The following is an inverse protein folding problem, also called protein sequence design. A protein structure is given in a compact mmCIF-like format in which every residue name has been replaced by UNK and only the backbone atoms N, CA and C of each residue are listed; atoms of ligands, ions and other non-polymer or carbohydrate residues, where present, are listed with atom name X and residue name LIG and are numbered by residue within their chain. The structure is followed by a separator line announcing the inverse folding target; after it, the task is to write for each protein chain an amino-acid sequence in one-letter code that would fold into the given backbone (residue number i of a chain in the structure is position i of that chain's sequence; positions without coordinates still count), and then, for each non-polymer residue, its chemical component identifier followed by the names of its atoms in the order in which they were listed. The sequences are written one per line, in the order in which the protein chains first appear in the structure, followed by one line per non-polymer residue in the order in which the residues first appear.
data_IF_945374661777
#
_entry.id   IF_945374661777
#
_cell.length_a   1.000
_cell.length_b   1.000
_cell.length_c   1.000
_cell.angle_alpha   90.00
_cell.angle_beta   90.00
_cell.angle_gamma   90.00
#
_symmetry.space_group_name_H-M   'P 1'
#
loop_
_entity.id
_entity.type
_entity.pdbx_description
1 polymer ?
#
# COMPACT_ATOMS: atom_id res chain seq x y z
N UNK A 1 6.20 -11.36 7.17
CA UNK A 1 4.87 -11.32 7.76
C UNK A 1 4.72 -9.82 8.22
N UNK A 2 3.82 -9.47 7.67
CA UNK A 2 3.46 -7.99 7.57
C UNK A 2 2.45 -7.69 8.87
N UNK A 3 3.47 -6.46 9.65
CA UNK A 3 2.47 -5.73 10.72
C UNK A 3 2.16 -4.60 10.63
N UNK A 4 0.99 -4.43 11.32
CA UNK A 4 1.04 -2.73 11.54
C UNK A 4 1.72 -2.17 12.67
N UNK A 5 2.85 -0.72 11.82
CA UNK A 5 4.39 -0.47 12.39
C UNK A 5 4.10 0.82 11.91
N UNK A 6 2.64 1.47 11.80
CA UNK A 6 2.90 2.97 11.68
C UNK A 6 2.98 3.49 10.58
N UNK A 7 3.59 2.86 9.41
CA UNK A 7 3.90 3.37 7.97
C UNK A 7 2.67 3.52 6.96
N UNK A 8 2.69 4.73 6.39
CA UNK A 8 1.35 4.80 6.02
C UNK A 8 1.26 5.37 4.47
N UNK A 9 2.60 5.63 3.76
CA UNK A 9 3.19 5.61 2.35
C UNK A 9 3.91 4.86 1.92
N UNK A 10 3.62 4.96 0.56
CA UNK A 10 4.25 3.98 -0.55
C UNK A 10 5.75 4.19 -0.51
N UNK A 11 6.16 4.83 -0.63
CA UNK A 11 7.99 5.03 0.02
C UNK A 11 8.52 4.28 0.83
N UNK A 12 7.56 3.91 1.82
CA UNK A 12 7.80 2.82 3.28
C UNK A 12 7.57 1.38 2.83
N UNK A 13 6.72 1.00 1.90
CA UNK A 13 6.44 -0.32 1.68
C UNK A 13 8.17 -0.83 0.63
N UNK A 14 8.26 -2.28 1.07
CA UNK A 14 9.18 -3.06 0.36
C UNK A 14 8.50 -3.61 -0.84
N UNK A 15 7.71 -3.96 -1.13
CA UNK A 15 6.69 -4.82 -1.78
C UNK A 15 5.02 -3.90 -2.46
N UNK A 16 4.80 -4.47 -3.79
CA UNK A 16 3.50 -4.42 -3.64
C UNK A 16 2.62 -5.06 -2.72
N UNK A 17 3.03 -6.50 -2.02
CA UNK A 17 1.84 -7.37 -1.89
C UNK A 17 1.67 -6.67 0.07
N UNK A 18 3.18 -6.41 0.29
CA UNK A 18 3.37 -5.30 1.72
C UNK A 18 2.11 -4.00 1.47
N UNK A 19 2.03 -3.29 0.83
CA UNK A 19 1.30 -2.41 0.65
C UNK A 19 0.08 -2.65 0.46
N UNK A 20 -0.69 -3.86 -0.08
CA UNK A 20 -1.65 -4.56 -0.38
C UNK A 20 -2.49 -4.93 1.55
N UNK A 21 -1.55 -5.51 1.92
CA UNK A 21 -1.44 -5.98 3.67
C UNK A 21 -2.11 -4.85 3.97
N UNK A 22 -1.35 -3.62 3.79
CA UNK A 22 -0.99 -2.52 4.68
C UNK A 22 -2.58 -1.94 4.22
N UNK A 23 -2.71 -1.51 3.14
CA UNK A 23 -4.44 -0.89 2.87
C UNK A 23 -5.55 -1.84 3.45
N UNK A 24 -5.52 -3.26 3.39
CA UNK A 24 -6.55 -4.11 4.17
C UNK A 24 -6.59 -4.44 5.81
N UNK A 25 -5.20 -4.02 5.94
CA UNK A 25 -5.28 -4.27 7.47
C UNK A 25 -5.05 -3.98 8.86
N UNK A 26 -4.29 -2.52 8.27
CA UNK A 26 -3.47 -1.29 8.93
C UNK A 26 -4.09 -0.05 8.30
N UNK A 27 -4.76 0.40 9.68
CA UNK A 27 -5.46 1.80 10.04
C UNK A 27 -4.29 3.18 9.23
N UNK A 28 -5.05 3.72 8.77
CA UNK A 28 -4.61 5.55 8.22
C UNK A 28 -3.85 5.16 7.47
N UNK A 29 -3.62 4.17 6.63
CA UNK A 29 -3.01 4.02 5.24
C UNK A 29 -3.55 5.14 4.95
N UNK A 30 -2.33 5.65 3.39
CA UNK A 30 -2.32 6.87 2.41
C UNK A 30 -1.60 6.41 1.07
N UNK A 31 -2.31 5.08 0.83
CA UNK A 31 -1.55 4.69 -0.48
C UNK A 31 -3.06 3.87 -1.52
N UNK A 32 -3.85 3.78 -1.11
CA UNK A 32 -5.05 3.61 -1.98
C UNK A 32 -5.98 5.15 -1.79
N UNK A 33 -5.20 5.71 -3.08
CA UNK A 33 -6.02 7.36 -3.59
C UNK A 33 -7.67 7.15 -4.03
N UNK A 34 -7.85 6.46 -5.00
CA UNK A 34 -9.72 6.41 -5.09
C UNK A 34 -10.18 5.26 -4.73
N UNK A 35 -9.04 4.75 -3.70
CA UNK A 35 -9.67 3.37 -2.67
C UNK A 35 -10.59 1.99 -3.72
N UNK A 36 -9.73 1.55 -4.76
CA UNK A 36 -10.04 0.62 -5.52
C UNK A 36 -9.44 -0.58 -5.09
N UNK A 37 -8.66 -0.87 -3.94
CA UNK A 37 -7.74 -1.65 -3.35
C UNK A 37 -6.99 -2.15 -3.58
N UNK A 38 -6.22 -0.86 -4.94
CA UNK A 38 -5.02 -1.00 -5.52
C UNK A 38 -4.30 -0.15 -4.94
N UNK A 39 -2.59 -0.51 -3.96
CA UNK A 39 -2.57 0.56 -3.45
C UNK A 39 -1.19 1.07 -4.59
N UNK A 40 -0.75 2.40 -4.15
CA UNK A 40 0.06 2.75 -4.79
C UNK A 40 -0.02 3.19 -6.23
N UNK A 41 -0.85 3.59 -6.47
CA UNK A 41 -2.04 4.10 -7.78
C UNK A 41 -0.63 5.44 -7.95
N UNK A 42 0.02 4.91 -9.35
CA UNK A 42 1.21 5.72 -9.94
C UNK A 42 2.48 5.32 -10.14
N UNK A 43 2.87 4.14 -9.23
CA UNK A 43 4.60 3.41 -9.13
C UNK A 43 4.21 2.23 -9.52
N UNK A 44 3.38 1.53 -10.25
CA UNK A 44 2.75 0.40 -10.56
C UNK A 44 1.94 0.31 -12.35
N UNK A 45 1.43 1.44 -12.64
CA UNK A 45 0.87 1.33 -14.04
C UNK A 45 1.31 1.27 -15.23
N UNK A 46 3.03 0.75 -15.14
CA UNK A 46 3.55 0.31 -16.10
C UNK A 46 4.43 -1.06 -16.12
N UNK A 47 3.36 -2.36 -16.52
CA UNK A 47 4.46 -3.23 -16.80
C UNK A 47 4.21 -4.37 -15.93
N UNK A 48 2.83 -4.51 -15.26
CA UNK A 48 2.27 -6.01 -15.21
C UNK A 48 1.39 -6.50 -16.93
#
# INVERSE_FOLDING_TARGET
MFKCDGRQHCSQMRSYDEAKYFIKHCPNTKMDGDNDGIPCEGYKKTGD
#
